data_IF_473335251213
#
_entry.id   IF_473335251213
#
_cell.length_a   1.000
_cell.length_b   1.000
_cell.length_c   1.000
_cell.angle_alpha   90.00
_cell.angle_beta   90.00
_cell.angle_gamma   90.00
#
_symmetry.space_group_name_H-M   'P 1'
#
loop_
_entity.id
_entity.type
_entity.pdbx_description
1 polymer ?
#
# COMPACT_ATOMS: atom_id res chain seq x y z
N UNK A 1 12.22 -8.12 18.42
CA UNK A 1 11.28 -6.40 17.55
C UNK A 1 11.84 -5.25 18.17
N UNK A 2 12.68 -5.56 20.27
CA UNK A 2 13.30 -4.48 20.26
C UNK A 2 14.30 -3.91 19.05
N UNK A 3 15.12 -4.86 19.31
CA UNK A 3 16.41 -3.98 18.14
C UNK A 3 16.27 -3.55 16.80
N UNK A 4 15.18 -3.64 15.76
CA UNK A 4 14.85 -3.03 14.75
C UNK A 4 14.25 -1.81 15.02
N UNK A 5 13.44 -1.76 16.06
CA UNK A 5 12.52 -0.31 16.39
C UNK A 5 14.04 0.71 17.11
N UNK A 6 14.93 0.19 18.21
CA UNK A 6 16.05 0.95 18.44
C UNK A 6 17.30 1.11 17.14
N UNK A 7 16.98 0.40 16.18
CA UNK A 7 17.97 0.95 14.76
C UNK A 7 17.12 2.12 14.18
N UNK A 8 15.85 2.00 13.67
CA UNK A 8 15.01 2.86 13.39
C UNK A 8 14.94 4.13 13.94
N UNK A 9 14.94 3.88 15.33
CA UNK A 9 14.77 5.59 16.64
C UNK A 9 16.28 5.76 16.15
N UNK A 10 17.44 5.35 15.84
CA UNK A 10 18.81 5.87 15.24
C UNK A 10 19.17 6.74 14.44
N UNK A 11 18.37 5.92 12.98
CA UNK A 11 18.07 6.10 12.11
C UNK A 11 17.45 7.59 11.88
N UNK A 12 16.02 7.77 12.63
CA UNK A 12 15.38 8.78 12.48
C UNK A 12 15.94 9.82 12.83
N UNK A 13 17.17 9.51 14.70
CA UNK A 13 17.60 10.83 14.79
C UNK A 13 18.87 11.30 14.02
N UNK A 14 18.77 10.22 13.66
CA UNK A 14 20.52 10.92 12.26
C UNK A 14 19.83 11.75 11.27
N UNK A 15 18.60 11.19 10.21
CA UNK A 15 18.32 11.70 9.24
C UNK A 15 16.80 12.59 9.48
N UNK A 16 16.38 12.47 10.52
CA UNK A 16 14.90 13.49 10.63
C UNK A 16 13.76 12.21 10.26
N UNK A 17 12.45 12.96 10.27
CA UNK A 17 10.94 11.91 10.32
C UNK A 17 11.30 11.45 8.84
N UNK A 18 10.44 9.82 8.79
CA UNK A 18 10.67 9.47 7.47
C UNK A 18 9.30 10.16 6.54
N UNK A 19 9.43 10.41 5.48
CA UNK A 19 9.24 11.37 4.51
C UNK A 19 7.95 10.62 4.05
N UNK A 20 7.58 9.36 3.76
CA UNK A 20 7.10 8.33 2.90
C UNK A 20 6.64 6.80 3.53
N UNK A 21 5.61 6.54 3.74
CA UNK A 21 4.79 5.41 4.43
C UNK A 21 4.32 4.46 3.46
N UNK A 22 4.81 3.76 3.23
CA UNK A 22 4.60 2.29 1.97
C UNK A 22 3.86 1.20 2.35
N UNK A 23 2.94 0.72 2.67
CA UNK A 23 2.57 -1.11 2.17
C UNK A 23 2.38 -1.77 1.76
N UNK A 24 2.91 -2.47 1.41
CA UNK A 24 3.05 -3.60 -0.14
C UNK A 24 2.72 -4.88 0.51
N UNK A 25 1.45 -4.89 -0.26
CA UNK A 25 0.64 -6.32 0.34
C UNK A 25 0.57 -7.43 -1.01
N UNK A 26 1.21 -9.02 -0.10
CA UNK A 26 0.89 -9.69 -1.14
C UNK A 26 -0.58 -10.25 -1.92
N UNK A 27 -0.47 -10.16 -3.42
CA UNK A 27 -1.83 -10.60 -3.91
C UNK A 27 -1.60 -12.08 -4.33
N UNK A 28 -2.05 -12.94 -3.67
CA UNK A 28 -2.25 -14.54 -4.27
C UNK A 28 -2.81 -15.34 -5.43
N UNK A 29 -3.41 -14.26 -6.10
CA UNK A 29 -4.30 -14.43 -6.79
C UNK A 29 -3.41 -14.03 -8.35
N UNK A 30 -2.18 -13.41 -8.24
CA UNK A 30 -1.81 -13.16 -9.27
C UNK A 30 -1.37 -14.34 -9.99
N UNK A 31 -1.51 -14.27 -11.32
CA UNK A 31 -0.98 -15.46 -12.31
C UNK A 31 -0.10 -16.44 -11.94
N UNK A 32 1.38 -15.71 -11.81
CA UNK A 32 2.71 -16.38 -11.52
C UNK A 32 2.53 -17.21 -10.25
N UNK A 33 1.86 -16.78 -9.30
CA UNK A 33 1.18 -17.90 -8.10
C UNK A 33 -0.16 -18.99 -8.25
N UNK A 34 -0.74 -18.75 -9.18
CA UNK A 34 -2.02 -19.18 -8.78
C UNK A 34 -1.88 -20.25 -9.77
N UNK A 35 -0.83 -20.23 -10.65
CA UNK A 35 -0.54 -21.36 -12.03
C UNK A 35 0.10 -22.49 -10.98
N UNK A 36 0.63 -22.23 -10.36
CA UNK A 36 1.74 -23.22 -9.91
C UNK A 36 0.86 -24.03 -9.11
N UNK A 37 -0.42 -24.06 -8.11
CA UNK A 37 -1.34 -24.55 -7.22
C UNK A 37 -1.59 -25.68 -8.20
N UNK A 38 -1.83 -27.17 -7.53
CA UNK A 38 -2.24 -28.51 -7.69
C UNK A 38 -3.71 -27.83 -7.97
N UNK A 39 -4.78 -28.94 -8.46
CA UNK A 39 -6.17 -28.80 -8.28
C UNK A 39 -6.65 -28.99 -6.76
N UNK A 40 -7.26 -27.95 -6.10
CA UNK A 40 -8.05 -27.79 -4.76
C UNK A 40 -6.97 -27.23 -3.76
N UNK A 41 -5.61 -26.62 -4.37
CA UNK A 41 -4.43 -26.03 -3.36
C UNK A 41 -5.11 -24.42 -3.33
N UNK A 42 -4.70 -24.12 -2.10
CA UNK A 42 -4.56 -22.88 -2.40
C UNK A 42 -3.25 -21.99 -1.89
N UNK A 43 -3.64 -20.80 -1.72
CA UNK A 43 -2.19 -20.16 -1.24
C UNK A 43 -1.57 -20.40 0.02
N UNK A 44 -2.77 -20.65 0.87
CA UNK A 44 -2.33 -21.28 2.70
C UNK A 44 -1.72 -22.52 2.44
N UNK A 45 -1.69 -23.47 1.44
CA UNK A 45 -1.44 -24.52 1.18
C UNK A 45 0.24 -24.75 0.61
N UNK A 46 0.57 -23.50 0.01
CA UNK A 46 1.68 -23.07 -0.74
C UNK A 46 2.46 -21.99 0.04
N UNK A 47 2.30 -21.95 1.30
CA UNK A 47 3.31 -20.63 1.95
C UNK A 47 4.86 -20.27 1.22
N UNK A 48 5.37 -20.94 0.46
CA UNK A 48 6.53 -21.25 0.21
C UNK A 48 6.79 -20.75 -1.05
N UNK A 49 5.86 -21.31 -1.80
CA UNK A 49 5.45 -19.91 -3.24
C UNK A 49 5.22 -18.39 -3.07
N UNK A 50 3.96 -18.74 -2.15
CA UNK A 50 3.85 -16.95 -1.53
C UNK A 50 4.62 -16.30 -0.90
N UNK A 51 5.57 -16.84 -0.37
CA UNK A 51 6.81 -16.29 0.07
C UNK A 51 8.08 -15.54 -0.86
N UNK A 52 8.26 -16.65 -1.89
CA UNK A 52 9.35 -16.59 -2.34
C UNK A 52 8.71 -14.98 -3.58
N UNK A 53 7.73 -15.85 -4.20
CA UNK A 53 7.34 -14.45 -4.86
C UNK A 53 6.89 -13.06 -4.61
N UNK A 54 6.50 -13.11 -3.03
CA UNK A 54 7.01 -12.03 -2.88
C UNK A 54 7.87 -11.28 -2.39
N UNK A 55 8.93 -11.83 -1.62
CA UNK A 55 10.43 -11.30 -1.43
C UNK A 55 10.79 -11.26 -3.26
N UNK A 56 10.79 -11.43 -4.65
CA UNK A 56 11.36 -11.08 -4.90
C UNK A 56 10.79 -9.95 -5.88
N UNK A 57 9.00 -9.91 -5.51
CA UNK A 57 8.67 -8.84 -6.16
C UNK A 57 8.80 -7.53 -4.91
N UNK A 58 9.51 -7.94 -3.60
CA UNK A 58 9.50 -6.83 -2.88
C UNK A 58 10.97 -6.00 -3.15
N UNK A 59 11.91 -7.26 -3.72
CA UNK A 59 13.17 -7.27 -3.85
C UNK A 59 13.28 -5.62 -5.00
N UNK A 60 12.34 -6.09 -6.45
CA UNK A 60 12.00 -5.59 -7.38
C UNK A 60 11.50 -4.06 -6.93
N UNK A 61 10.51 -3.55 -6.22
CA UNK A 61 10.20 -2.20 -5.78
C UNK A 61 11.37 -1.79 -4.98
N UNK A 62 11.82 -2.43 -4.28
CA UNK A 62 12.94 -1.72 -3.38
C UNK A 62 14.27 -1.21 -4.57
N UNK A 63 14.48 -1.96 -4.87
CA UNK A 63 15.45 -1.66 -6.64
C UNK A 63 14.73 -0.28 -7.11
N UNK A 64 13.66 -0.39 -7.94
CA UNK A 64 12.74 1.07 -8.49
C UNK A 64 13.12 2.35 -7.35
N UNK A 65 12.84 1.91 -6.47
CA UNK A 65 12.58 2.76 -5.20
C UNK A 65 13.87 3.44 -4.89
N UNK A 66 14.84 2.74 -4.84
CA UNK A 66 15.93 3.35 -4.76
C UNK A 66 17.10 3.57 -5.23
N UNK A 67 17.23 2.37 -6.81
CA UNK A 67 18.47 2.67 -7.61
C UNK A 67 17.70 3.60 -9.11
N UNK A 68 16.34 3.10 -8.76
CA UNK A 68 15.31 4.00 -10.16
C UNK A 68 15.16 5.05 -9.51
N UNK A 69 15.07 5.58 -8.18
CA UNK A 69 14.98 6.64 -7.69
C UNK A 69 13.64 7.30 -7.69
N UNK A 70 12.42 6.41 -8.47
CA UNK A 70 11.56 7.03 -9.04
C UNK A 70 10.19 8.08 -7.91
N UNK A 71 10.81 7.98 -6.60
CA UNK A 71 10.46 9.15 -5.73
C UNK A 71 11.53 9.97 -4.91
N UNK A 72 12.74 10.27 -5.97
CA UNK A 72 13.53 11.09 -5.37
C UNK A 72 14.52 9.94 -4.69
N UNK A 73 15.88 10.91 -4.25
CA UNK A 73 16.79 10.22 -3.75
C UNK A 73 16.58 9.60 -2.25
N UNK A 74 16.61 7.85 -1.96
CA UNK A 74 16.69 7.71 -1.08
C UNK A 74 18.16 7.62 -0.44
N UNK A 75 17.49 8.64 1.25
CA UNK A 75 18.93 8.79 1.98
C UNK A 75 19.15 7.25 3.01
N UNK A 76 17.95 6.84 3.08
CA UNK A 76 17.62 5.80 4.35
C UNK A 76 15.86 5.15 3.56
N UNK A 77 16.25 3.75 3.93
CA UNK A 77 14.81 2.97 4.15
C UNK A 77 15.26 2.17 5.43
N UNK A 78 14.21 1.88 5.82
CA UNK A 78 13.51 0.25 6.74
C UNK A 78 12.39 0.14 6.45
N UNK A 79 12.39 -1.43 6.78
CA UNK A 79 11.55 -2.27 6.15
C UNK A 79 11.14 -3.61 7.39
N UNK A 80 9.99 -3.71 7.97
CA UNK A 80 9.75 -4.96 7.92
C UNK A 80 8.38 -5.87 7.56
N UNK A 81 8.49 -7.33 6.87
CA UNK A 81 7.76 -8.19 6.58
C UNK A 81 7.00 -8.51 7.74
N UNK A 82 5.68 -8.54 7.81
CA UNK A 82 4.96 -8.99 8.61
C UNK A 82 4.17 -10.65 7.92
N UNK A 83 3.54 -11.35 8.99
CA UNK A 83 2.12 -12.12 8.38
C UNK A 83 1.18 -11.67 8.87
N UNK A 84 0.75 -11.06 8.29
CA UNK A 84 -1.14 -10.82 8.85
C UNK A 84 -2.15 -11.90 9.82
N UNK A 85 -2.59 -11.81 10.27
CA UNK A 85 -4.06 -13.09 10.75
C UNK A 85 -4.33 -13.47 9.64
N UNK A 86 -4.43 -13.37 8.13
CA UNK A 86 -4.25 -13.94 7.08
C UNK A 86 -3.51 -14.85 6.33
N UNK A 87 -2.70 -14.86 7.07
CA UNK A 87 -1.28 -15.68 6.83
C UNK A 87 -0.82 -15.17 4.98
N UNK A 88 -0.99 -14.11 4.96
CA UNK A 88 0.01 -13.55 3.60
C UNK A 88 1.07 -12.61 4.31
N UNK A 89 2.13 -12.21 3.42
CA UNK A 89 2.99 -11.02 3.78
C UNK A 89 3.13 -10.26 3.10
N UNK A 90 2.83 -8.96 4.20
CA UNK A 90 2.83 -7.40 4.18
C UNK A 90 4.22 -6.85 4.45
N UNK A 91 4.61 -5.51 3.96
CA UNK A 91 5.78 -5.05 3.98
C UNK A 91 5.08 -4.07 4.59
N UNK A 92 5.88 -3.57 5.86
CA UNK A 92 5.72 -1.78 5.84
C UNK A 92 7.58 -1.09 5.77
N UNK A 93 7.12 -0.27 4.75
CA UNK A 93 8.45 0.37 4.16
C UNK A 93 8.20 1.61 4.66
N UNK A 94 9.12 1.88 5.48
CA UNK A 94 9.93 3.70 5.58
C UNK A 94 10.80 4.21 4.67
N UNK A 95 10.66 5.13 4.29
CA UNK A 95 11.48 5.79 3.00
C UNK A 95 11.96 7.46 3.65
N UNK A 96 13.31 6.93 3.92
CA UNK A 96 13.66 8.81 4.00
C UNK A 96 14.57 9.61 3.02
N UNK A 97 13.99 10.28 2.24
CA UNK A 97 14.23 11.21 1.42
C UNK A 97 15.44 11.85 1.73
N UNK A 98 16.60 12.38 0.74
CA UNK A 98 17.44 13.38 0.71
C UNK A 98 16.64 14.39 0.54
N UNK A 99 15.75 14.89 -0.36
CA UNK A 99 14.94 16.26 -0.70
C UNK A 99 13.59 15.77 0.08
N UNK A 100 12.67 16.77 0.89
CA UNK A 100 12.08 17.19 1.46
C UNK A 100 10.59 17.02 0.32
N UNK A 101 9.73 16.31 0.66
CA UNK A 101 8.59 16.52 -0.04
C UNK A 101 7.86 18.14 0.24
N UNK A 102 7.87 18.34 -0.33
CA UNK A 102 6.73 20.00 -0.41
C UNK A 102 5.33 19.42 -0.13
N UNK A 103 4.46 20.58 0.50
CA UNK A 103 3.15 19.93 -0.02
C UNK A 103 2.34 20.14 -1.25
N UNK A 104 2.89 20.94 -2.18
CA UNK A 104 2.92 20.97 -3.44
C UNK A 104 3.26 20.14 -4.20
N UNK A 105 3.70 19.06 -4.04
CA UNK A 105 4.40 17.77 -4.34
C UNK A 105 3.71 16.56 -4.32
N UNK A 106 2.92 16.71 -3.04
CA UNK A 106 1.84 15.35 -3.27
C UNK A 106 1.10 14.75 -4.04
N UNK A 107 0.59 15.73 -4.32
CA UNK A 107 -0.71 14.82 -5.85
C UNK A 107 0.25 14.48 -7.07
N UNK A 108 1.65 14.88 -6.92
CA UNK A 108 2.68 14.34 -8.39
C UNK A 108 2.92 12.81 -8.03
N UNK A 109 3.27 12.36 -6.61
CA UNK A 109 3.45 11.29 -5.96
C UNK A 109 2.65 10.50 -5.47
N UNK A 110 1.62 10.90 -4.96
CA UNK A 110 0.42 10.05 -4.59
C UNK A 110 -0.84 9.90 -5.38
N UNK A 111 -1.65 9.77 -5.69
CA UNK A 111 -2.74 9.60 -6.50
C UNK A 111 -3.60 8.51 -5.81
N UNK A 112 -4.90 9.47 -5.56
CA UNK A 112 -6.68 8.27 -5.09
C UNK A 112 -7.11 8.00 -6.01
N UNK A 113 -7.53 8.94 -7.19
CA UNK A 113 -7.90 8.70 -8.59
C UNK A 113 -8.40 7.05 -9.02
N UNK A 114 -8.96 6.70 -9.69
CA UNK A 114 -9.64 5.69 -10.47
C UNK A 114 -8.70 6.27 -11.86
N UNK A 115 -7.75 5.00 -12.00
CA UNK A 115 -7.12 5.74 -13.79
C UNK A 115 -8.28 5.78 -14.90
N UNK A 116 -8.32 6.47 -16.26
CA UNK A 116 -8.83 6.56 -16.85
C UNK A 116 -8.68 5.09 -17.67
N UNK A 117 -9.62 4.69 -18.07
CA UNK A 117 -10.01 3.19 -18.40
C UNK A 117 -9.20 2.90 -20.48
N UNK A 118 -9.35 4.55 -21.00
CA UNK A 118 -9.03 4.69 -22.29
C UNK A 118 -7.63 5.32 -22.51
N UNK A 119 -7.08 5.90 -21.24
CA UNK A 119 -5.82 6.47 -21.11
C UNK A 119 -4.75 5.52 -20.63
N UNK A 120 -4.99 4.50 -19.94
CA UNK A 120 -4.46 3.59 -19.22
C UNK A 120 -5.42 2.13 -18.44
N UNK A 121 -5.41 1.14 -19.58
CA UNK A 121 -6.56 0.21 -19.10
C UNK A 121 -5.81 -0.77 -18.41
N UNK A 122 -4.82 -1.19 -18.24
CA UNK A 122 -3.65 -1.96 -17.90
C UNK A 122 -4.06 -1.51 -15.99
N UNK A 123 -3.64 -0.24 -15.88
CA UNK A 123 -3.77 0.17 -14.05
C UNK A 123 -4.79 0.83 -13.43
N UNK A 124 -6.46 0.98 -14.55
CA UNK A 124 -7.44 0.81 -14.47
C UNK A 124 -7.86 -0.91 -14.29
N UNK A 125 -7.59 -1.70 -14.65
CA UNK A 125 -8.01 -2.70 -14.51
C UNK A 125 -7.51 -3.40 -13.09
N UNK A 126 -5.96 -3.13 -12.65
CA UNK A 126 -5.28 -3.34 -11.57
C UNK A 126 -6.06 -2.90 -10.09
N UNK A 127 -6.03 -1.20 -10.44
CA UNK A 127 -6.75 -0.81 -9.28
C UNK A 127 -8.32 -0.71 -9.37
N UNK A 128 -8.98 -1.22 -9.90
CA UNK A 128 -10.42 -1.77 -10.17
C UNK A 128 -10.51 -2.69 -8.95
N UNK A 129 -9.83 -4.08 -9.81
CA UNK A 129 -9.66 -5.32 -8.93
C UNK A 129 -9.12 -5.23 -7.83
N UNK A 130 -7.98 -4.75 -7.35
CA UNK A 130 -7.17 -4.55 -6.34
C UNK A 130 -7.45 -3.55 -5.15
N UNK A 131 -7.57 -2.43 -5.37
CA UNK A 131 -8.02 -1.69 -4.63
C UNK A 131 -9.63 -0.62 -4.41
N UNK A 132 -10.26 -1.69 -4.73
CA UNK A 132 -11.55 -0.83 -4.74
C UNK A 132 -12.51 -1.97 -4.00
N UNK A 133 -13.18 -1.69 -2.75
CA UNK A 133 -13.55 -1.87 -1.62
C UNK A 133 -15.13 -2.37 -2.44
N UNK A 134 -15.73 -3.83 -2.38
CA UNK A 134 -16.95 -3.62 -3.15
C UNK A 134 -17.92 -2.77 -2.27
N UNK A 135 -19.07 -2.45 -3.53
CA UNK A 135 -19.89 -1.51 -3.09
C UNK A 135 -20.23 -1.67 -1.62
N UNK A 136 -20.56 -0.41 -1.16
CA UNK A 136 -20.85 -0.10 0.67
C UNK A 136 -22.34 -0.10 0.27
N UNK A 137 -23.03 -0.71 -0.36
CA UNK A 137 -24.78 -0.30 -0.50
C UNK A 137 -25.18 -1.66 0.63
N UNK A 138 -26.22 -1.52 0.68
CA UNK A 138 -27.36 -1.90 1.82
C UNK A 138 -27.48 -3.35 1.47
N UNK A 139 -26.98 -3.88 0.36
CA UNK A 139 -27.55 -5.44 0.25
C UNK A 139 -26.29 -6.37 -0.28
N UNK A 140 -25.17 -6.21 0.14
CA UNK A 140 -24.37 -6.54 0.53
C UNK A 140 -23.90 -7.07 1.71
N UNK A 141 -24.07 -7.65 2.42
CA UNK A 141 -23.69 -8.53 3.63
C UNK A 141 -21.92 -8.47 3.81
N UNK A 142 -21.25 -8.55 2.39
CA UNK A 142 -19.93 -8.82 3.07
C UNK A 142 -19.06 -8.01 3.66
N UNK A 143 -19.62 -7.12 4.01
CA UNK A 143 -18.49 -5.56 4.19
C UNK A 143 -18.90 -4.91 5.44
N UNK A 144 -18.37 -5.45 6.85
CA UNK A 144 -17.86 -5.40 8.16
C UNK A 144 -18.29 -3.36 8.21
N UNK A 145 -18.46 -2.60 7.50
CA UNK A 145 -18.13 -1.06 7.71
C UNK A 145 -19.02 -0.43 7.56
N UNK A 146 -20.91 -1.24 7.72
CA UNK A 146 -21.48 -0.25 8.28
C UNK A 146 -22.09 -0.20 9.74
N UNK A 147 -22.58 0.73 10.33
CA UNK A 147 -22.87 1.24 11.57
C UNK A 147 -24.52 0.09 11.61
N UNK A 148 -25.10 0.16 12.68
CA UNK A 148 -26.32 -0.18 12.96
C UNK A 148 -27.37 0.66 11.72
N UNK A 149 -27.20 1.70 11.68
CA UNK A 149 -27.92 2.86 10.54
C UNK A 149 -27.90 3.12 9.55
N UNK A 150 -26.88 1.86 8.77
CA UNK A 150 -26.84 1.73 7.34
C UNK A 150 -25.58 2.72 7.28
N UNK A 151 -24.95 3.65 7.86
CA UNK A 151 -23.62 4.53 7.08
C UNK A 151 -22.09 3.60 7.31
N UNK A 152 -21.39 4.08 6.81
CA UNK A 152 -19.90 3.45 6.81
C UNK A 152 -19.71 4.13 7.84
N UNK A 153 -18.75 3.27 9.06
CA UNK A 153 -17.83 3.65 10.13
C UNK A 153 -16.69 4.30 9.66
N UNK A 154 -16.27 4.16 8.34
CA UNK A 154 -15.30 4.64 7.54
C UNK A 154 -15.89 6.11 7.08
N UNK A 155 -16.84 6.88 6.88
CA UNK A 155 -17.16 7.71 5.89
C UNK A 155 -17.11 7.98 4.53
N UNK A 156 -17.57 6.77 4.43
CA UNK A 156 -17.40 6.73 2.63
C UNK A 156 -18.63 7.04 1.93
N UNK A 157 -19.17 7.48 0.64
CA UNK A 157 -17.68 7.85 0.13
C UNK A 157 -17.55 9.59 1.18
N UNK A 158 -16.40 9.53 0.79
CA UNK A 158 -15.73 11.71 0.81
C UNK A 158 -16.17 12.31 -0.04
N UNK A 159 -16.27 13.44 0.10
CA UNK A 159 -16.14 14.82 -1.11
C UNK A 159 -15.38 14.69 -1.82
N UNK A 160 -15.17 14.74 -3.34
CA UNK A 160 -14.09 15.03 -4.06
C UNK A 160 -13.68 16.35 -3.91
N UNK A 161 -12.00 16.23 -4.02
CA UNK A 161 -11.33 17.57 -3.74
C UNK A 161 -10.54 18.04 -4.95
N UNK A 162 -10.26 18.87 -5.13
CA UNK A 162 -9.60 19.45 -7.02
C UNK A 162 -8.02 19.15 -6.12
N UNK A 163 -7.59 19.71 -4.93
CA UNK A 163 -6.26 19.55 -4.79
C UNK A 163 -5.83 18.48 -2.70
N UNK A 164 -4.37 18.00 -2.35
CA UNK A 164 -4.38 17.10 -1.12
C UNK A 164 -4.83 18.18 -0.28
N UNK A 165 -5.13 18.39 0.50
CA UNK A 165 -5.57 19.58 1.85
C UNK A 165 -4.28 18.84 3.20
N UNK A 166 -3.19 18.96 3.29
CA UNK A 166 -2.69 19.25 4.70
C UNK A 166 -3.32 19.94 5.61
N UNK A 167 -4.51 19.65 6.56
CA UNK A 167 -4.55 20.49 7.53
C UNK A 167 -3.76 19.70 9.00
N UNK A 168 -3.69 20.69 9.79
CA UNK A 168 -3.18 20.69 11.11
C UNK A 168 -3.73 19.48 12.38
N UNK A 169 -5.28 19.40 11.73
CA UNK A 169 -5.86 18.15 12.63
C UNK A 169 -5.52 16.56 11.80
N UNK A 170 -4.31 15.73 12.17
CA UNK A 170 -4.56 14.77 12.04
C UNK A 170 -4.28 13.76 11.00
N UNK A 171 -5.52 14.04 9.83
CA UNK A 171 -5.82 13.49 8.83
C UNK A 171 -5.68 14.26 6.99
N UNK A 172 -4.85 13.45 6.90
CA UNK A 172 -4.66 13.97 5.46
C UNK A 172 -6.16 14.10 4.68
N UNK A 173 -6.92 14.82 3.34
CA UNK A 173 -7.68 14.86 2.83
C UNK A 173 -7.05 14.59 0.84
N UNK A 174 -7.22 13.68 0.52
CA UNK A 174 -6.78 13.32 -0.27
C UNK A 174 -7.43 14.01 -1.62
N UNK A 175 -7.07 14.48 -2.69
CA UNK A 175 -7.86 14.73 -4.08
C UNK A 175 -8.16 13.49 -4.53
#
# INVERSE_FOLDING_TARGET
MHARMQDAMIYVRKYGRPGQFITFTCNPKLYVIAKEFMPGQSAYDRPDHIARVYHLKLGKLMNVITKGQVLGAVCCHMHTVEWQKRGLPHARILLLLCDKIEATEIDHLISAEIPDPSADPELYKIVTTNMIHGPCWLHYNYTSCHNSDGKCTREYPRDFLSETITESHCYLLYR
#
